data_IF_047404146978
#
_entry.id   IF_047404146978
#
_cell.length_a   1.000
_cell.length_b   1.000
_cell.length_c   1.000
_cell.angle_alpha   90.00
_cell.angle_beta   90.00
_cell.angle_gamma   90.00
#
_symmetry.space_group_name_H-M   'P 1'
#
loop_
_entity.id
_entity.type
_entity.pdbx_description
1 polymer ?
#
# COMPACT_ATOMS: atom_id res chain seq x y z
N UNK A 1 -3.34 15.63 -10.00
CA UNK A 1 -4.17 14.52 -9.34
C UNK A 1 -5.45 14.41 -9.34
N UNK A 2 -5.74 13.62 -10.06
CA UNK A 2 -7.50 13.18 -10.40
C UNK A 2 -7.28 12.32 -11.61
N UNK A 3 -7.19 10.96 -11.01
CA UNK A 3 -7.69 9.78 -12.29
C UNK A 3 -9.33 9.72 -12.26
N UNK A 4 -10.29 9.43 -12.81
CA UNK A 4 -11.64 9.50 -13.00
C UNK A 4 -11.46 8.26 -11.72
N UNK A 5 -12.64 9.19 -10.92
CA UNK A 5 -13.26 8.00 -9.74
C UNK A 5 -13.61 6.81 -10.24
N UNK A 6 -13.18 5.53 -9.58
CA UNK A 6 -13.10 4.23 -10.21
C UNK A 6 -13.10 3.33 -9.11
N UNK A 7 -13.73 2.31 -8.94
CA UNK A 7 -12.86 0.89 -8.45
C UNK A 7 -12.20 -0.04 -9.10
N UNK A 8 -11.56 -1.05 -8.60
CA UNK A 8 -10.65 -2.15 -9.12
C UNK A 8 -11.79 -2.76 -9.58
N UNK A 9 -11.62 -4.13 -10.36
CA UNK A 9 -12.48 -5.02 -10.29
C UNK A 9 -12.84 -5.65 -8.93
N UNK A 10 -11.99 -5.49 -8.26
CA UNK A 10 -12.41 -6.24 -6.31
C UNK A 10 -12.92 -5.44 -6.26
N UNK A 11 -13.40 -4.04 -6.42
CA UNK A 11 -13.91 -3.07 -5.89
C UNK A 11 -13.01 -2.09 -4.69
N UNK A 12 -12.15 -2.00 -4.95
CA UNK A 12 -10.86 -1.33 -4.04
C UNK A 12 -11.15 0.06 -4.99
N UNK A 13 -10.65 1.47 -4.43
CA UNK A 13 -10.43 2.65 -4.59
C UNK A 13 -9.24 2.35 -5.78
N UNK A 14 -9.91 3.01 -6.94
CA UNK A 14 -8.42 2.81 -7.96
C UNK A 14 -7.23 2.79 -7.88
N UNK A 15 -6.99 4.45 -6.63
CA UNK A 15 -5.65 4.30 -6.26
C UNK A 15 -5.08 3.63 -4.95
N UNK A 16 -6.10 3.47 -3.72
CA UNK A 16 -5.58 1.91 -3.02
C UNK A 16 -4.94 0.91 -3.80
N UNK A 17 -5.72 0.38 -4.78
CA UNK A 17 -6.21 -0.94 -5.43
C UNK A 17 -4.62 -1.04 -6.11
N UNK A 18 -4.44 0.29 -6.77
CA UNK A 18 -2.90 0.19 -7.45
C UNK A 18 -2.10 0.37 -7.09
N UNK A 19 -1.89 1.24 -5.61
CA UNK A 19 -0.68 1.63 -5.08
C UNK A 19 -0.77 0.91 -3.83
N UNK A 20 -1.16 0.33 -3.60
CA UNK A 20 -0.87 -0.69 -2.44
C UNK A 20 -1.51 -2.06 -2.32
N UNK A 21 -2.75 -2.26 -2.49
CA UNK A 21 -3.38 -3.78 -2.88
C UNK A 21 -2.69 -5.08 -3.83
N UNK A 22 -2.09 -4.56 -4.37
CA UNK A 22 -1.49 -4.82 -5.86
C UNK A 22 -0.08 -5.39 -5.76
N UNK A 23 0.39 -4.50 -5.38
CA UNK A 23 1.83 -4.40 -4.57
C UNK A 23 1.88 -5.73 -3.16
N UNK A 24 0.69 -5.24 -2.37
CA UNK A 24 0.32 -6.34 -1.19
C UNK A 24 0.32 -7.79 -1.96
N UNK A 25 -0.37 -7.97 -2.69
CA UNK A 25 -0.91 -9.32 -2.96
C UNK A 25 0.46 -9.88 -3.65
N UNK A 26 0.79 -9.71 -4.33
CA UNK A 26 2.27 -9.60 -5.44
C UNK A 26 3.44 -10.15 -4.59
N UNK A 27 4.08 -9.22 -3.68
CA UNK A 27 4.85 -9.41 -2.53
C UNK A 27 4.57 -10.48 -1.93
N UNK A 28 3.03 -11.04 -1.10
CA UNK A 28 2.82 -11.55 -0.07
C UNK A 28 2.77 -13.15 -0.54
N UNK A 29 2.04 -13.15 -1.64
CA UNK A 29 1.52 -14.69 -2.31
C UNK A 29 2.66 -15.15 -2.95
N UNK A 30 3.61 -14.20 -3.85
CA UNK A 30 4.81 -14.66 -4.64
C UNK A 30 6.14 -14.62 -4.29
N UNK A 31 6.11 -13.20 -3.98
CA UNK A 31 7.89 -13.58 -3.69
C UNK A 31 8.04 -13.65 -1.94
N UNK A 32 7.77 -13.18 -1.20
CA UNK A 32 7.86 -13.41 0.23
C UNK A 32 8.63 -15.35 0.32
N UNK A 33 8.16 -16.35 -0.50
CA UNK A 33 8.49 -17.76 -0.27
C UNK A 33 10.02 -18.15 -1.04
N UNK A 34 9.73 -17.05 -2.58
CA UNK A 34 10.93 -16.60 -3.22
C UNK A 34 12.07 -16.09 -1.92
N UNK A 35 11.89 -15.23 -2.15
CA UNK A 35 13.13 -13.85 -1.35
C UNK A 35 13.67 -15.20 0.03
N UNK A 36 12.71 -15.83 0.85
CA UNK A 36 13.18 -16.55 1.81
C UNK A 36 14.17 -17.61 1.31
N UNK A 37 13.68 -18.49 0.21
CA UNK A 37 14.94 -19.17 -0.29
C UNK A 37 15.57 -19.06 -1.06
N UNK A 38 15.93 -17.96 -1.43
CA UNK A 38 16.92 -17.25 -1.84
C UNK A 38 17.90 -16.85 -0.87
N UNK A 39 17.60 -15.61 0.26
CA UNK A 39 18.02 -15.42 1.34
C UNK A 39 18.72 -16.91 1.81
N UNK A 40 18.42 -18.25 2.22
CA UNK A 40 19.30 -19.25 2.86
C UNK A 40 20.72 -19.36 2.03
N UNK A 41 20.66 -19.14 0.59
CA UNK A 41 21.72 -19.55 -0.61
C UNK A 41 22.41 -18.28 -0.96
N UNK A 42 22.10 -17.24 -0.82
CA UNK A 42 23.62 -16.44 -1.06
C UNK A 42 23.76 -15.71 -0.20
N UNK A 43 25.15 -15.17 0.00
CA UNK A 43 25.75 -14.66 0.82
C UNK A 43 25.41 -12.98 0.95
N UNK A 44 24.45 -12.52 0.06
CA UNK A 44 23.76 -10.95 0.29
C UNK A 44 21.93 -11.15 0.24
N UNK A 45 21.62 -10.96 1.45
CA UNK A 45 19.80 -10.97 1.31
C UNK A 45 19.20 -10.54 0.40
N UNK A 46 18.07 -11.16 -0.18
CA UNK A 46 17.48 -9.91 -1.24
C UNK A 46 16.45 -8.71 -0.03
N UNK A 47 16.52 -7.68 -1.08
CA UNK A 47 16.04 -6.61 -0.45
C UNK A 47 14.26 -6.28 -0.90
N UNK A 48 13.56 -6.01 -0.15
CA UNK A 48 12.18 -5.04 -0.84
C UNK A 48 12.28 -4.04 -0.57
N UNK A 49 11.80 -3.09 -1.87
CA UNK A 49 11.75 -1.54 -1.71
C UNK A 49 10.42 -1.09 -1.90
N UNK A 50 9.70 -0.53 -0.54
CA UNK A 50 8.27 0.15 -1.07
C UNK A 50 7.94 1.78 -1.31
N UNK A 51 8.25 2.07 -2.37
CA UNK A 51 8.30 3.51 -2.59
C UNK A 51 6.68 4.01 -1.89
N UNK A 52 6.96 5.25 -1.21
CA UNK A 52 6.37 6.52 -0.81
C UNK A 52 6.27 7.68 -1.28
N UNK A 53 5.38 8.51 -0.72
CA UNK A 53 5.58 9.94 -1.00
C UNK A 53 5.66 10.84 0.15
N UNK A 54 6.37 12.05 0.39
CA UNK A 54 6.14 13.33 1.15
C UNK A 54 4.09 13.34 1.60
N UNK A 55 3.30 12.94 1.01
CA UNK A 55 1.93 12.48 0.96
C UNK A 55 1.56 12.24 2.23
N UNK A 56 2.59 10.93 3.01
CA UNK A 56 2.00 10.11 3.86
C UNK A 56 2.10 11.22 5.35
N UNK A 57 2.73 12.41 5.61
CA UNK A 57 2.70 13.29 6.50
C UNK A 57 1.43 14.49 6.18
N UNK A 58 0.84 14.27 5.39
CA UNK A 58 -0.14 15.41 5.14
C UNK A 58 -1.37 15.03 5.69
N UNK A 59 -1.41 15.24 7.24
CA UNK A 59 -2.24 15.00 8.00
C UNK A 59 -3.89 15.98 7.63
N UNK A 60 -3.82 17.44 6.97
CA UNK A 60 -5.19 17.51 6.67
C UNK A 60 -5.84 17.10 5.52
N UNK A 61 -5.30 15.95 4.87
CA UNK A 61 -5.49 15.31 3.88
C UNK A 61 -5.59 13.39 3.96
N UNK A 62 -5.60 13.15 5.73
CA UNK A 62 -5.93 11.93 5.96
C UNK A 62 -6.89 11.88 6.88
N UNK A 63 -7.69 11.06 6.67
CA UNK A 63 -9.19 10.56 7.74
C UNK A 63 -8.22 10.46 8.89
N UNK A 64 -9.67 11.01 10.16
CA UNK A 64 -9.11 10.60 11.51
C UNK A 64 -8.71 9.14 11.63
N UNK A 65 -7.82 8.90 12.63
CA UNK A 65 -6.83 7.73 12.64
C UNK A 65 -5.79 7.12 11.92
N UNK A 66 -5.65 8.19 10.51
CA UNK A 66 -4.62 7.83 9.68
C UNK A 66 -5.23 7.27 8.03
N UNK A 67 -6.11 5.65 8.63
CA UNK A 67 -6.39 5.24 7.16
C UNK A 67 -8.00 4.30 7.35
N UNK A 68 -9.07 4.99 6.83
CA UNK A 68 -10.47 4.79 7.16
C UNK A 68 -10.70 3.06 6.45
N UNK A 69 -10.25 1.99 7.10
CA UNK A 69 -10.89 0.59 6.54
C UNK A 69 -11.79 0.58 5.81
N UNK A 70 -13.32 1.28 6.59
CA UNK A 70 -14.56 0.73 6.22
C UNK A 70 -14.64 1.47 4.76
N UNK A 71 -13.85 2.62 4.20
CA UNK A 71 -13.91 3.22 2.62
C UNK A 71 -13.05 2.62 1.92
N UNK A 72 -11.99 1.61 1.80
CA UNK A 72 -11.35 1.12 0.50
C UNK A 72 -12.09 0.49 -0.50
N UNK A 73 -13.32 -0.38 -0.11
CA UNK A 73 -13.36 -1.13 -0.89
C UNK A 73 -15.07 -0.38 -1.21
N UNK A 74 -14.75 0.54 -1.06
CA UNK A 74 -15.87 1.77 -1.89
C UNK A 74 -14.91 2.56 -2.28
N UNK A 75 -15.61 3.92 -3.03
CA UNK A 75 -15.31 5.35 -4.03
C UNK A 75 -16.13 5.92 -3.23
N UNK A 76 -16.29 6.26 -2.12
CA UNK A 76 -17.36 7.60 -1.86
C UNK A 76 -16.68 8.68 -2.37
N UNK A 77 -17.35 9.24 -3.15
CA UNK A 77 -17.63 10.64 -3.78
C UNK A 77 -17.11 11.48 -2.66
N UNK A 78 -17.27 11.50 -2.09
CA UNK A 78 -17.13 12.42 -1.04
C UNK A 78 -15.18 12.70 -0.14
N UNK A 79 -14.83 11.63 -0.48
CA UNK A 79 -13.41 11.72 -0.47
C UNK A 79 -12.37 12.32 -1.64
N UNK A 80 -11.80 13.42 -1.57
CA UNK A 80 -11.15 13.54 -2.13
C UNK A 80 -9.97 13.39 -2.89
N UNK A 81 -9.50 13.00 -4.46
CA UNK A 81 -8.59 11.74 -4.97
C UNK A 81 -6.93 12.10 -4.07
N UNK A 82 -6.74 13.77 -3.40
CA UNK A 82 -5.90 13.75 -2.85
C UNK A 82 -5.85 12.70 -1.29
N UNK A 83 -7.17 12.55 -0.84
CA UNK A 83 -7.19 11.84 0.34
C UNK A 83 -7.33 10.58 0.16
N UNK A 84 -7.55 9.97 -0.39
CA UNK A 84 -7.38 8.98 -1.77
C UNK A 84 -6.14 8.33 -1.89
N UNK A 85 -5.23 9.30 -2.02
CA UNK A 85 -4.01 8.91 -2.56
C UNK A 85 -3.09 8.88 -1.13
N UNK A 86 -3.16 10.09 -0.46
CA UNK A 86 -2.36 10.08 0.91
C UNK A 86 -2.83 9.26 2.00
N UNK A 87 -3.92 8.52 1.42
CA UNK A 87 -3.89 6.65 2.19
C UNK A 87 -3.19 6.09 1.89
N UNK A 88 -3.08 5.90 0.54
CA UNK A 88 -2.81 4.44 -0.35
C UNK A 88 -1.06 4.49 -0.04
N UNK A 89 -0.34 6.02 0.15
CA UNK A 89 0.80 6.00 0.05
C UNK A 89 1.39 5.67 1.47
N UNK A 90 0.52 6.23 2.79
CA UNK A 90 0.75 6.01 3.61
C UNK A 90 0.42 4.49 4.04
N UNK A 91 -0.07 3.70 3.57
CA UNK A 91 -0.30 2.10 4.01
C UNK A 91 1.12 1.75 3.25
N UNK A 92 1.63 1.80 2.62
CA UNK A 92 3.12 1.52 1.42
C UNK A 92 4.21 1.65 2.91
N UNK A 93 4.09 2.71 3.31
CA UNK A 93 5.42 3.02 4.98
C UNK A 93 4.89 1.61 5.85
N UNK A 94 3.57 1.37 5.90
CA UNK A 94 3.13 1.02 7.34
C UNK A 94 3.38 -0.40 6.78
N UNK A 95 3.11 -0.99 6.38
CA UNK A 95 3.35 -2.21 5.39
C UNK A 95 4.84 -2.39 5.21
N UNK A 96 5.32 -1.59 4.87
CA UNK A 96 7.17 -1.80 4.57
C UNK A 96 7.89 -2.22 6.71
N UNK A 97 6.76 -1.33 7.05
CA UNK A 97 7.15 -1.45 8.57
C UNK A 97 6.82 -2.69 9.15
N UNK A 98 5.93 -3.18 8.85
CA UNK A 98 5.28 -4.28 9.72
C UNK A 98 6.08 -5.92 8.71
N UNK A 99 6.74 -5.61 7.50
CA UNK A 99 7.29 -6.61 6.82
C UNK A 99 8.40 -6.96 7.85
N UNK A 100 9.47 -5.59 7.80
CA UNK A 100 10.38 -5.80 8.38
C UNK A 100 10.00 -5.88 10.07
N UNK A 101 8.97 -6.41 10.64
CA UNK A 101 9.12 -6.53 12.01
C UNK A 101 8.93 -8.05 12.16
N UNK A 102 8.19 -8.52 10.91
CA UNK A 102 7.88 -10.18 10.50
C UNK A 102 9.14 -11.12 10.25
N UNK A 103 10.18 -10.71 9.66
CA UNK A 103 10.98 -11.28 8.85
C UNK A 103 12.27 -10.37 9.07
N UNK A 104 12.46 -9.50 9.48
CA UNK A 104 14.17 -9.07 10.45
C UNK A 104 14.20 -9.06 11.23
#
# INVERSE_FOLDING_TARGET
>A
MGGHPGTTLQGYDIQFGTNHMGHALLLLELLIPLLLGTASNISSPPRVISLSSNGHGHAAALPPGGIAFSILKSSPPELSSVNKYTQSILVNILYALQYALQYL
#
